data_IF_645720159339
#
_entry.id   IF_645720159339
#
_cell.length_a   1.000
_cell.length_b   1.000
_cell.length_c   1.000
_cell.angle_alpha   90.00
_cell.angle_beta   90.00
_cell.angle_gamma   90.00
#
_symmetry.space_group_name_H-M   'P 1'
#
loop_
_entity.id
_entity.type
_entity.pdbx_description
1 polymer ?
#
# COMPACT_ATOMS: atom_id res chain seq x y z
N UNK A 1 -47.42 6.52 -70.53
CA UNK A 1 -45.99 6.09 -70.55
C UNK A 1 -45.62 6.71 -69.62
N UNK A 2 -44.66 5.46 -68.53
CA UNK A 2 -43.49 6.04 -67.44
C UNK A 2 -42.66 6.90 -67.38
N UNK A 3 -42.90 7.65 -65.89
CA UNK A 3 -41.12 7.87 -65.53
C UNK A 3 -41.19 8.41 -64.00
N UNK A 4 -40.52 7.27 -63.33
CA UNK A 4 -39.69 6.51 -62.00
C UNK A 4 -39.30 7.91 -61.52
N UNK A 5 -39.92 7.86 -60.13
CA UNK A 5 -38.22 8.24 -59.34
C UNK A 5 -38.85 7.47 -58.44
N UNK A 6 -37.18 6.88 -58.15
CA UNK A 6 -37.43 5.72 -56.80
C UNK A 6 -36.89 6.68 -55.85
N UNK A 7 -37.68 6.78 -54.19
CA UNK A 7 -37.11 6.68 -53.11
C UNK A 7 -36.43 6.24 -52.87
N UNK A 8 -35.51 5.83 -52.68
CA UNK A 8 -34.35 5.08 -51.80
C UNK A 8 -34.43 5.05 -50.09
N UNK A 9 -35.58 4.43 -49.73
CA UNK A 9 -35.23 4.58 -48.20
C UNK A 9 -33.93 3.63 -47.51
N UNK A 10 -33.35 4.85 -46.80
CA UNK A 10 -31.88 4.18 -46.15
C UNK A 10 -31.71 3.88 -44.61
N UNK A 11 -32.87 2.56 -44.66
CA UNK A 11 -32.91 1.92 -43.19
C UNK A 11 -31.16 1.72 -42.79
N UNK A 12 -30.47 3.09 -41.98
CA UNK A 12 -29.24 2.80 -41.69
C UNK A 12 -30.01 1.70 -39.74
N UNK A 13 -29.62 0.95 -40.22
CA UNK A 13 -29.58 0.04 -39.08
C UNK A 13 -28.15 0.14 -37.80
N UNK A 14 -28.48 1.33 -37.02
CA UNK A 14 -27.31 1.22 -36.52
C UNK A 14 -27.25 0.05 -35.06
N UNK A 15 -26.42 -0.88 -35.86
CA UNK A 15 -25.58 -2.32 -35.28
C UNK A 15 -24.73 -1.57 -34.31
N UNK A 16 -25.61 -1.31 -32.58
CA UNK A 16 -24.94 -1.42 -31.71
C UNK A 16 -23.98 -2.51 -31.36
N UNK A 17 -22.72 -2.28 -31.88
CA UNK A 17 -21.42 -2.85 -31.68
C UNK A 17 -21.30 -2.26 -29.81
N UNK A 18 -22.18 -3.28 -28.97
CA UNK A 18 -21.78 -3.36 -27.50
C UNK A 18 -20.25 -4.19 -28.04
N UNK A 19 -19.09 -3.64 -27.67
CA UNK A 19 -17.68 -4.45 -27.09
C UNK A 19 -18.16 -5.43 -26.28
N UNK A 20 -18.63 -6.28 -26.94
CA UNK A 20 -18.27 -7.51 -25.67
C UNK A 20 -17.01 -7.41 -24.59
N UNK A 21 -16.96 -6.15 -23.60
CA UNK A 21 -15.48 -6.59 -23.14
C UNK A 21 -15.48 -7.89 -22.82
N UNK A 22 -14.06 -8.61 -22.86
CA UNK A 22 -13.39 -9.53 -22.76
C UNK A 22 -13.67 -10.02 -21.11
N UNK A 23 -15.33 -10.66 -21.07
CA UNK A 23 -15.49 -11.09 -19.47
C UNK A 23 -13.83 -11.93 -18.84
N UNK A 24 -13.45 -11.90 -17.76
CA UNK A 24 -12.82 -13.19 -17.29
C UNK A 24 -13.00 -14.13 -16.92
N UNK A 25 -12.48 -15.27 -17.73
CA UNK A 25 -13.52 -16.70 -17.34
C UNK A 25 -12.92 -17.17 -15.51
N UNK A 26 -12.15 -16.52 -15.12
CA UNK A 26 -11.72 -16.91 -13.93
C UNK A 26 -12.23 -16.04 -12.57
N UNK A 27 -12.27 -14.56 -12.66
CA UNK A 27 -13.00 -13.79 -11.88
C UNK A 27 -14.29 -13.01 -12.40
N UNK A 28 -15.30 -13.27 -12.48
CA UNK A 28 -16.34 -12.54 -12.89
C UNK A 28 -17.49 -12.16 -12.16
N UNK A 29 -18.91 -11.14 -12.26
CA UNK A 29 -19.38 -10.71 -11.61
C UNK A 29 -20.96 -11.85 -11.67
N UNK A 30 -21.02 -12.28 -10.34
CA UNK A 30 -22.00 -12.84 -10.07
C UNK A 30 -23.69 -12.22 -10.47
N UNK A 31 -24.82 -13.30 -10.00
CA UNK A 31 -26.19 -12.51 -10.16
C UNK A 31 -26.58 -12.14 -9.01
N UNK A 32 -26.06 -12.05 -7.99
CA UNK A 32 -26.00 -11.26 -6.81
C UNK A 32 -25.33 -9.80 -6.63
N UNK A 33 -24.37 -9.48 -7.86
CA UNK A 33 -23.45 -8.11 -8.07
C UNK A 33 -22.25 -8.61 -7.34
N UNK A 34 -21.67 -9.70 -6.45
CA UNK A 34 -20.10 -9.78 -6.30
C UNK A 34 -19.42 -10.99 -7.16
N UNK A 35 -18.53 -11.11 -7.07
CA UNK A 35 -17.45 -11.62 -7.75
C UNK A 35 -17.84 -12.85 -7.66
N UNK A 36 -17.56 -13.77 -8.49
CA UNK A 36 -17.45 -15.34 -8.63
C UNK A 36 -15.89 -15.49 -8.96
N UNK A 37 -15.45 -16.98 -8.01
CA UNK A 37 -13.94 -17.00 -8.22
C UNK A 37 -13.80 -18.22 -8.75
N UNK A 38 -13.17 -19.04 -9.85
CA UNK A 38 -13.33 -20.08 -9.97
C UNK A 38 -12.16 -20.48 -9.19
N UNK A 39 -11.66 -22.22 -8.97
CA UNK A 39 -10.40 -22.64 -8.93
C UNK A 39 -9.98 -23.73 -9.79
N UNK A 40 -8.75 -23.77 -9.19
CA UNK A 40 -8.25 -24.70 -9.67
C UNK A 40 -8.26 -26.52 -9.33
N UNK A 41 -8.22 -27.43 -9.96
CA UNK A 41 -8.55 -28.52 -9.65
C UNK A 41 -7.80 -28.55 -7.63
N UNK A 42 -6.28 -27.83 -7.53
CA UNK A 42 -5.93 -28.36 -5.74
C UNK A 42 -6.68 -27.13 -5.32
N UNK A 43 -7.38 -26.10 -6.03
CA UNK A 43 -8.64 -25.14 -5.04
C UNK A 43 -7.75 -23.95 -5.40
N UNK A 44 -6.52 -23.73 -5.72
CA UNK A 44 -6.18 -22.31 -5.75
C UNK A 44 -7.42 -21.43 -6.79
N UNK A 45 -7.40 -19.64 -6.39
CA UNK A 45 -7.89 -18.94 -7.08
C UNK A 45 -7.21 -17.57 -6.89
N UNK A 46 -7.96 -17.13 -8.03
CA UNK A 46 -7.61 -15.53 -7.95
C UNK A 46 -7.70 -14.86 -6.61
N UNK A 47 -6.60 -14.19 -6.43
CA UNK A 47 -6.78 -13.51 -4.92
C UNK A 47 -7.55 -12.64 -4.72
N UNK A 48 -8.28 -12.31 -3.60
CA UNK A 48 -9.54 -11.26 -3.49
C UNK A 48 -8.33 -10.12 -2.67
N UNK A 49 -8.54 -9.51 -3.92
CA UNK A 49 -8.00 -7.87 -3.12
C UNK A 49 -8.91 -6.71 -2.77
N UNK A 50 -10.03 -7.27 -2.28
CA UNK A 50 -11.13 -6.30 -1.80
C UNK A 50 -10.64 -6.24 -0.32
N UNK A 51 -9.46 -6.73 0.79
CA UNK A 51 -8.87 -6.24 1.78
C UNK A 51 -7.59 -5.41 1.78
N UNK A 52 -7.53 -4.68 0.51
CA UNK A 52 -6.52 -3.55 0.22
C UNK A 52 -7.25 -2.43 1.05
N UNK A 53 -5.93 -1.32 1.16
CA UNK A 53 -6.70 -0.39 1.98
C UNK A 53 -6.97 0.31 3.32
N UNK A 54 -7.21 0.89 3.76
CA UNK A 54 -7.51 1.89 5.08
C UNK A 54 -8.61 0.56 5.38
N UNK A 55 -8.06 0.22 6.72
CA UNK A 55 -8.61 -0.58 7.75
C UNK A 55 -9.12 -1.95 7.20
N UNK A 56 -8.16 -2.17 5.70
CA UNK A 56 -8.55 -3.50 5.16
C UNK A 56 -9.67 -3.70 4.45
N UNK A 57 -9.97 -2.49 4.04
CA UNK A 57 -10.49 -2.40 2.61
C UNK A 57 -11.93 -2.47 2.72
N UNK A 58 -13.43 -2.10 1.91
CA UNK A 58 -13.95 -1.97 2.17
C UNK A 58 -15.05 -0.87 3.42
N UNK A 59 -13.82 -0.05 3.34
CA UNK A 59 -14.46 1.28 4.96
C UNK A 59 -13.91 2.32 4.17
N UNK A 60 -15.10 3.11 4.20
CA UNK A 60 -14.59 4.77 4.03
C UNK A 60 -13.75 5.28 5.02
N UNK A 61 -12.62 6.04 3.82
CA UNK A 61 -11.42 6.56 4.66
C UNK A 61 -12.48 8.19 5.89
N UNK A 62 -12.46 8.36 6.90
CA UNK A 62 -13.21 9.14 7.50
C UNK A 62 -13.05 10.61 7.51
N UNK A 63 -13.88 11.69 7.59
CA UNK A 63 -13.47 12.44 7.63
C UNK A 63 -13.91 13.26 9.04
N UNK A 64 -12.08 13.69 9.45
CA UNK A 64 -11.75 14.01 10.98
C UNK A 64 -11.80 15.07 10.93
N UNK A 65 -12.80 15.53 12.06
CA UNK A 65 -12.98 17.07 13.10
C UNK A 65 -11.67 17.73 12.99
N UNK A 66 -11.29 19.02 12.40
CA UNK A 66 -10.27 19.73 12.62
C UNK A 66 -10.62 20.39 14.17
N UNK A 67 -9.80 20.33 14.65
CA UNK A 67 -9.33 20.76 16.13
C UNK A 67 -8.01 22.05 16.34
N UNK A 68 -7.78 22.00 15.21
CA UNK A 68 -6.64 23.17 15.06
C UNK A 68 -6.58 23.69 14.07
N UNK A 69 -6.27 25.13 13.53
CA UNK A 69 -6.19 25.45 12.26
C UNK A 69 -4.93 26.17 12.43
N UNK A 70 -3.99 26.07 10.93
CA UNK A 70 -3.12 27.08 10.76
C UNK A 70 -3.32 27.90 9.68
N UNK A 71 -2.48 29.29 9.82
CA UNK A 71 -2.34 30.00 8.33
C UNK A 71 -0.73 29.75 8.45
N UNK A 72 -0.15 30.06 7.29
CA UNK A 72 1.36 30.16 6.87
C UNK A 72 1.79 31.22 7.98
N UNK A 73 3.18 31.60 7.88
CA UNK A 73 3.45 32.17 8.40
C UNK A 73 4.96 32.25 7.58
N UNK A 74 5.80 34.12 7.61
CA UNK A 74 6.65 34.16 6.67
C UNK A 74 7.99 33.32 7.17
N UNK A 75 8.80 32.90 6.50
CA UNK A 75 9.81 32.16 6.54
C UNK A 75 9.55 30.63 6.80
N UNK A 76 10.08 30.15 7.82
CA UNK A 76 10.15 28.45 7.87
C UNK A 76 8.90 28.16 9.11
N UNK A 77 8.10 27.13 8.19
CA UNK A 77 6.80 26.91 8.89
C UNK A 77 6.89 25.07 9.55
N UNK A 78 7.63 24.66 9.20
CA UNK A 78 8.18 23.32 9.74
C UNK A 78 8.01 23.25 11.11
N UNK A 79 8.54 24.06 12.27
CA UNK A 79 8.91 24.42 13.74
C UNK A 79 6.89 24.51 14.06
N UNK A 80 6.58 25.58 13.37
CA UNK A 80 5.21 25.68 13.65
C UNK A 80 4.12 24.51 13.99
N UNK A 81 4.04 23.66 12.58
CA UNK A 81 3.12 22.61 11.93
C UNK A 81 3.59 21.58 13.21
N UNK A 82 4.78 21.28 13.39
CA UNK A 82 5.59 20.23 14.24
C UNK A 82 4.74 20.55 15.63
N UNK A 83 5.00 21.88 16.28
CA UNK A 83 4.42 21.99 17.32
C UNK A 83 2.84 22.50 17.39
N UNK A 84 2.14 22.06 16.23
CA UNK A 84 0.65 21.46 16.15
C UNK A 84 0.79 20.25 16.66
N UNK A 85 1.03 19.43 15.73
CA UNK A 85 1.37 17.60 15.67
C UNK A 85 1.94 17.28 17.26
N UNK A 86 2.85 17.74 17.49
CA UNK A 86 2.76 17.46 19.27
C UNK A 86 2.08 18.24 20.56
N UNK A 87 1.59 19.16 20.09
CA UNK A 87 0.15 19.63 20.89
C UNK A 87 -0.93 18.30 21.10
N UNK A 88 -1.16 18.03 19.48
CA UNK A 88 -2.47 17.08 19.31
C UNK A 88 -1.62 15.64 19.92
N UNK A 89 -0.73 15.19 19.71
CA UNK A 89 0.03 14.27 20.28
C UNK A 89 -0.24 13.92 21.50
N UNK A 90 -0.23 14.81 22.63
CA UNK A 90 -0.31 15.09 23.80
C UNK A 90 -1.49 14.84 24.57
N UNK A 91 -2.85 14.71 23.76
CA UNK A 91 -4.28 15.19 24.35
C UNK A 91 -4.83 12.95 24.18
N UNK A 92 -5.85 12.99 24.48
CA UNK A 92 -6.25 11.61 24.60
C UNK A 92 -6.91 11.10 23.62
N UNK A 93 -7.16 9.78 22.87
CA UNK A 93 -7.94 9.83 21.58
C UNK A 93 -8.98 9.37 21.60
N UNK A 94 -10.19 9.95 21.02
CA UNK A 94 -11.83 9.33 21.29
C UNK A 94 -11.76 8.60 19.47
N UNK A 95 -12.30 7.64 19.98
CA UNK A 95 -12.68 6.81 18.78
C UNK A 95 -11.20 6.43 18.29
N UNK A 96 -10.36 6.40 18.22
CA UNK A 96 -8.57 6.20 17.55
C UNK A 96 -8.15 7.54 17.15
N UNK A 97 -8.77 8.85 16.81
CA UNK A 97 -8.96 9.97 16.86
C UNK A 97 -8.81 11.15 17.53
N UNK A 98 -7.54 11.50 17.45
CA UNK A 98 -6.81 12.82 18.55
C UNK A 98 -7.55 14.37 17.35
N UNK A 99 -7.16 14.25 16.48
CA UNK A 99 -7.99 15.75 15.59
C UNK A 99 -7.57 15.97 14.25
N UNK A 100 -8.07 16.58 13.33
CA UNK A 100 -7.32 17.18 12.22
C UNK A 100 -6.86 18.39 12.83
N UNK A 101 -5.39 18.64 11.91
CA UNK A 101 -4.69 19.73 11.84
C UNK A 101 -5.10 20.42 10.49
N UNK A 102 -5.54 21.75 10.22
CA UNK A 102 -5.86 22.17 9.28
C UNK A 102 -5.39 23.17 8.72
N UNK A 103 -4.62 22.77 7.25
CA UNK A 103 -4.02 24.14 7.40
C UNK A 103 -4.63 24.69 5.69
N UNK A 104 -4.51 26.42 6.33
CA UNK A 104 -5.55 27.22 5.48
C UNK A 104 -4.50 27.25 4.21
N UNK A 105 -5.35 28.23 3.12
CA UNK A 105 -4.73 28.10 1.91
C UNK A 105 -3.53 29.18 1.95
N UNK A 106 -2.54 29.23 1.28
CA UNK A 106 -1.08 29.44 0.95
C UNK A 106 0.20 29.02 1.39
N UNK A 107 1.15 29.66 0.99
CA UNK A 107 2.45 28.75 0.96
C UNK A 107 3.38 28.72 2.26
N UNK A 108 3.55 27.59 2.98
CA UNK A 108 4.16 27.01 4.00
C UNK A 108 5.56 26.76 3.54
N UNK A 109 6.87 27.51 3.44
CA UNK A 109 8.00 27.27 3.51
C UNK A 109 8.42 26.26 4.41
N UNK A 110 8.93 25.08 4.28
CA UNK A 110 9.59 24.46 5.46
C UNK A 110 11.46 23.74 4.92
N UNK A 111 11.92 24.06 5.89
CA UNK A 111 13.26 23.54 5.38
C UNK A 111 13.94 22.57 6.74
N UNK A 112 12.79 21.69 7.09
CA UNK A 112 12.85 20.28 7.87
C UNK A 112 11.68 19.49 7.44
N UNK A 113 11.40 17.95 7.85
CA UNK A 113 10.86 17.34 7.87
C UNK A 113 9.67 17.58 8.58
N UNK A 114 8.30 17.43 8.58
CA UNK A 114 7.29 17.56 9.55
C UNK A 114 7.34 16.25 9.96
N UNK A 115 7.35 15.86 11.18
CA UNK A 115 7.34 13.95 11.89
C UNK A 115 6.02 13.92 12.75
N UNK A 116 5.34 12.95 12.15
CA UNK A 116 4.06 12.57 12.77
C UNK A 116 4.31 11.06 13.49
N UNK A 117 4.41 10.92 14.45
CA UNK A 117 5.18 9.93 15.93
C UNK A 117 3.83 9.27 16.83
N UNK A 118 2.75 9.93 16.15
CA UNK A 118 1.30 9.24 17.31
C UNK A 118 0.38 9.21 16.85
N UNK A 119 -0.45 7.81 16.97
CA UNK A 119 -1.55 7.47 16.56
C UNK A 119 -2.46 8.41 16.65
N UNK A 120 -3.91 8.64 15.52
CA UNK A 120 -4.77 8.97 15.55
C UNK A 120 -4.62 10.75 15.43
N UNK A 121 -4.04 11.11 14.34
CA UNK A 121 -3.52 12.51 13.95
C UNK A 121 -3.52 12.69 12.18
N UNK A 122 -4.69 13.64 11.80
CA UNK A 122 -4.99 13.94 10.62
C UNK A 122 -3.81 15.53 10.29
N UNK A 123 -3.47 15.25 9.34
CA UNK A 123 -3.06 16.67 8.75
C UNK A 123 -3.57 16.97 7.02
N UNK A 124 -4.15 17.90 7.13
CA UNK A 124 -4.98 17.93 6.35
C UNK A 124 -5.03 19.87 5.38
N UNK A 125 -4.89 19.72 4.31
CA UNK A 125 -4.57 21.38 3.88
C UNK A 125 -5.89 21.46 2.99
N UNK A 126 -6.10 22.64 2.71
CA UNK A 126 -7.19 23.37 1.84
C UNK A 126 -7.11 23.40 0.32
N UNK A 127 -5.70 21.98 -0.30
CA UNK A 127 -6.44 22.06 -1.44
C UNK A 127 -5.35 21.27 -2.25
N UNK A 128 -5.00 20.63 -3.16
CA UNK A 128 -3.84 19.84 -4.08
C UNK A 128 -3.42 21.22 -5.47
N UNK A 129 -4.24 21.99 -5.34
CA UNK A 129 -4.20 23.11 -6.55
C UNK A 129 -3.22 24.14 -5.93
N UNK A 130 -2.58 25.21 -6.92
CA UNK A 130 -1.75 26.09 -6.46
C UNK A 130 -2.27 27.41 -5.43
N UNK A 131 -3.61 27.41 -5.51
CA UNK A 131 -4.82 28.13 -5.16
C UNK A 131 -4.67 27.59 -3.38
N UNK A 132 -4.23 26.40 -3.10
CA UNK A 132 -4.16 25.63 -1.91
C UNK A 132 -3.18 25.66 -0.88
N UNK A 133 -3.83 24.55 -0.13
CA UNK A 133 -2.51 24.59 0.60
C UNK A 133 -0.75 23.98 -0.08
N UNK A 134 0.40 24.58 0.13
CA UNK A 134 1.39 24.16 -0.64
C UNK A 134 2.35 24.10 0.55
N UNK A 135 2.82 23.09 0.44
CA UNK A 135 4.56 22.85 1.12
C UNK A 135 5.78 23.42 0.17
N UNK A 136 6.09 24.38 0.38
CA UNK A 136 7.04 24.66 -0.32
C UNK A 136 8.49 24.11 0.50
N UNK A 137 9.25 22.70 -0.48
CA UNK A 137 10.52 22.44 0.31
C UNK A 137 11.46 23.32 -0.10
N UNK A 138 12.20 23.50 1.33
CA UNK A 138 13.52 24.60 1.01
C UNK A 138 14.11 24.32 2.02
N UNK A 139 15.48 24.94 1.90
CA UNK A 139 16.49 24.22 2.29
C UNK A 139 17.42 23.37 2.07
N UNK A 140 17.99 22.19 3.08
CA UNK A 140 18.69 21.18 2.20
C UNK A 140 18.08 19.59 2.02
N UNK A 141 17.93 19.37 1.24
CA UNK A 141 17.36 18.31 0.80
C UNK A 141 16.76 17.61 1.82
N UNK A 142 15.50 16.44 2.01
CA UNK A 142 14.79 16.05 2.98
C UNK A 142 13.79 15.66 2.78
N UNK A 143 12.86 15.00 3.33
CA UNK A 143 11.43 14.80 2.93
C UNK A 143 10.74 14.88 3.36
N UNK A 144 9.00 15.85 2.86
CA UNK A 144 8.11 17.27 3.47
C UNK A 144 7.29 16.43 4.95
N UNK A 145 6.92 15.23 5.03
CA UNK A 145 6.19 14.62 6.08
C UNK A 145 6.99 13.23 6.21
N UNK A 146 7.11 13.02 7.80
CA UNK A 146 7.54 11.67 7.69
C UNK A 146 6.61 10.80 8.88
N UNK A 147 5.48 10.06 8.85
CA UNK A 147 5.24 8.96 9.59
C UNK A 147 5.91 8.13 10.12
N UNK A 148 6.29 7.78 11.57
CA UNK A 148 7.35 6.97 11.83
C UNK A 148 7.13 6.10 13.20
N UNK A 149 6.34 4.78 13.30
CA UNK A 149 6.06 3.64 14.33
C UNK A 149 7.85 3.41 14.73
N UNK A 150 7.73 3.22 16.02
CA UNK A 150 8.89 2.17 16.38
C UNK A 150 8.53 0.61 16.61
N UNK A 151 8.10 0.11 15.39
CA UNK A 151 7.66 -1.72 15.44
C UNK A 151 8.47 -2.28 16.22
N UNK A 152 7.99 -3.10 17.09
CA UNK A 152 8.52 -3.95 18.02
C UNK A 152 7.72 -5.43 17.31
N UNK A 153 8.04 -6.83 17.29
CA UNK A 153 7.81 -8.01 16.84
C UNK A 153 8.38 -9.01 17.44
N UNK A 154 7.47 -10.04 18.15
CA UNK A 154 8.16 -11.10 19.39
C UNK A 154 7.59 -11.66 19.08
N UNK A 155 8.18 -13.09 18.81
CA UNK A 155 7.79 -14.32 18.68
C UNK A 155 7.14 -15.47 20.14
N UNK A 156 5.83 -15.87 20.01
CA UNK A 156 5.65 -16.30 21.16
C UNK A 156 5.36 -17.67 20.82
N UNK A 157 6.07 -18.97 22.06
CA UNK A 157 5.86 -20.11 22.03
C UNK A 157 7.31 -20.42 20.63
N UNK A 158 6.49 -21.68 20.77
CA UNK A 158 7.39 -22.52 19.85
C UNK A 158 6.28 -22.57 17.99
N UNK A 159 7.41 -22.77 16.94
CA UNK A 159 6.82 -22.91 15.84
C UNK A 159 6.10 -23.81 15.14
N UNK A 160 4.53 -23.99 14.63
CA UNK A 160 3.90 -25.41 15.41
C UNK A 160 3.84 -26.07 13.44
N UNK A 161 3.80 -26.90 13.12
CA UNK A 161 3.73 -27.19 11.43
C UNK A 161 2.46 -26.95 11.17
N UNK A 162 2.18 -26.98 9.53
CA UNK A 162 1.14 -26.91 8.57
C UNK A 162 0.82 -27.97 8.67
N UNK A 163 -0.13 -28.97 8.83
CA UNK A 163 -0.50 -30.22 8.80
C UNK A 163 -1.24 -30.97 7.27
N UNK A 164 -1.82 -29.57 6.80
CA UNK A 164 -2.27 -30.27 5.19
C UNK A 164 -0.91 -30.58 4.27
N UNK A 165 -0.98 -31.20 3.65
CA UNK A 165 -0.06 -31.74 2.81
C UNK A 165 -0.05 -30.12 1.41
N UNK A 166 -1.58 -29.53 1.42
CA UNK A 166 -1.59 -28.62 0.57
C UNK A 166 -2.63 -27.87 0.78
N UNK A 167 -2.06 -26.19 1.23
CA UNK A 167 -2.80 -25.50 1.27
C UNK A 167 -3.33 -24.41 0.40
N UNK A 168 -4.20 -24.56 -0.55
CA UNK A 168 -4.57 -23.69 -1.82
C UNK A 168 -3.98 -21.95 -1.18
N UNK A 169 -3.27 -20.99 -2.67
CA UNK A 169 -4.02 -20.04 -2.58
C UNK A 169 -4.95 -19.17 -2.96
N UNK A 170 -5.11 -18.36 -2.16
CA UNK A 170 -6.82 -17.79 -1.66
C UNK A 170 -7.83 -18.77 -0.46
N UNK A 171 -7.24 -19.59 -0.03
CA UNK A 171 -8.00 -20.49 1.38
C UNK A 171 -7.80 -19.83 2.60
N UNK A 172 -9.19 -19.59 3.13
CA UNK A 172 -9.32 -18.81 4.37
C UNK A 172 -8.39 -19.36 5.89
N UNK A 173 -8.31 -20.79 5.63
CA UNK A 173 -7.51 -21.99 6.99
C UNK A 173 -7.19 -22.78 6.46
N UNK A 174 -6.37 -23.71 7.35
CA UNK A 174 -5.58 -24.74 7.32
C UNK A 174 -5.79 -25.59 8.37
N UNK A 175 -4.78 -26.56 8.54
CA UNK A 175 -4.88 -27.17 9.61
C UNK A 175 -3.36 -27.56 10.26
N UNK A 176 -3.37 -27.62 11.46
CA UNK A 176 -1.97 -27.50 12.50
C UNK A 176 -1.68 -28.77 13.44
N UNK A 177 -0.40 -29.27 13.31
CA UNK A 177 -0.54 -30.67 14.10
C UNK A 177 -0.09 -30.11 15.74
N UNK A 178 -0.42 -29.59 16.36
CA UNK A 178 -0.62 -29.05 17.85
C UNK A 178 -1.35 -27.62 17.65
N UNK A 179 -2.60 -27.20 18.75
CA UNK A 179 -3.41 -26.13 18.71
C UNK A 179 -2.72 -25.48 19.80
N UNK A 180 -1.73 -26.10 20.82
CA UNK A 180 -1.43 -25.97 21.84
C UNK A 180 -1.36 -24.13 22.72
N UNK A 181 -1.80 -23.21 23.20
CA UNK A 181 -1.05 -22.25 23.17
C UNK A 181 -1.74 -20.85 21.75
N UNK A 182 -2.95 -21.38 20.85
CA UNK A 182 -3.65 -20.37 19.88
C UNK A 182 -4.90 -20.58 20.19
N UNK A 183 -5.37 -19.21 20.24
CA UNK A 183 -7.10 -18.96 20.50
C UNK A 183 -7.32 -17.89 19.41
N UNK A 184 -8.62 -18.28 18.94
CA UNK A 184 -9.04 -16.50 18.10
C UNK A 184 -8.72 -15.47 18.72
N UNK A 185 -8.55 -14.22 17.97
CA UNK A 185 -8.03 -12.92 18.27
C UNK A 185 -6.48 -12.69 18.15
N UNK A 186 -5.39 -14.42 18.02
CA UNK A 186 -4.47 -14.09 17.99
C UNK A 186 -3.50 -13.57 16.92
N UNK A 187 -2.27 -12.93 16.79
CA UNK A 187 -1.87 -12.65 15.36
C UNK A 187 -0.95 -14.12 15.14
N UNK A 188 -0.67 -14.72 14.19
CA UNK A 188 0.22 -15.20 14.02
C UNK A 188 1.41 -14.93 12.64
N UNK A 189 2.22 -15.69 12.48
CA UNK A 189 3.07 -15.13 11.70
C UNK A 189 3.18 -16.98 11.14
N UNK A 190 2.99 -16.94 9.51
CA UNK A 190 3.31 -18.36 8.41
C UNK A 190 4.33 -17.80 7.96
N UNK A 191 5.22 -19.07 7.94
CA UNK A 191 6.59 -19.16 8.03
C UNK A 191 6.50 -19.93 6.34
N UNK A 192 7.02 -19.74 5.12
CA UNK A 192 7.26 -20.87 4.39
C UNK A 192 8.77 -20.59 3.71
N UNK A 193 9.30 -21.95 3.98
CA UNK A 193 10.16 -21.75 3.70
C UNK A 193 11.15 -21.91 2.35
N UNK A 194 12.23 -21.07 2.03
CA UNK A 194 12.48 -20.28 0.30
C UNK A 194 13.57 -21.48 0.18
N UNK A 195 13.13 -23.15 0.25
CA UNK A 195 13.98 -24.57 -0.24
C UNK A 195 14.58 -24.14 -1.52
N UNK A 196 15.57 -25.34 -2.04
CA UNK A 196 16.29 -25.33 -3.42
C UNK A 196 15.25 -26.08 -4.03
N UNK A 197 14.41 -26.94 -3.84
CA UNK A 197 13.60 -27.38 -4.46
C UNK A 197 12.02 -26.56 -4.83
N UNK A 198 11.80 -25.71 -3.80
CA UNK A 198 11.22 -24.11 -4.41
C UNK A 198 11.73 -23.68 -5.50
N UNK A 199 12.90 -23.40 -4.86
CA UNK A 199 13.79 -22.13 -5.96
C UNK A 199 13.83 -22.94 -7.56
N UNK A 200 13.88 -24.22 -7.40
CA UNK A 200 14.60 -25.03 -8.71
C UNK A 200 12.88 -24.77 -9.13
N UNK A 201 11.85 -25.56 -8.93
CA UNK A 201 10.13 -25.39 -9.27
C UNK A 201 10.29 -23.98 -9.35
N UNK A 202 10.47 -22.74 -9.32
CA UNK A 202 10.17 -21.66 -9.78
C UNK A 202 10.98 -20.92 -10.85
N UNK A 203 12.12 -22.11 -11.11
CA UNK A 203 13.21 -21.72 -12.08
C UNK A 203 14.16 -20.05 -11.70
N UNK A 204 14.22 -20.10 -10.65
CA UNK A 204 15.11 -19.19 -10.05
C UNK A 204 16.19 -19.36 -9.84
N UNK A 205 16.78 -20.69 -9.94
CA UNK A 205 18.32 -21.23 -9.96
C UNK A 205 18.84 -21.28 -10.70
N UNK A 206 18.59 -20.90 -11.87
CA UNK A 206 18.91 -20.72 -13.65
C UNK A 206 19.54 -19.11 -13.95
N UNK A 207 18.37 -18.05 -12.92
CA UNK A 207 19.12 -16.86 -13.17
C UNK A 207 20.80 -16.24 -13.51
N UNK A 208 20.97 -16.01 -14.38
CA UNK A 208 22.57 -15.66 -14.54
C UNK A 208 22.30 -14.07 -15.01
N UNK A 209 23.38 -13.11 -14.96
CA UNK A 209 23.36 -11.82 -15.31
C UNK A 209 25.07 -11.61 -15.35
N UNK A 210 25.48 -11.47 -16.66
CA UNK A 210 27.18 -11.06 -16.74
C UNK A 210 27.75 -12.19 -16.30
N UNK A 211 27.25 -13.62 -16.54
CA UNK A 211 28.02 -14.91 -16.30
C UNK A 211 27.41 -15.22 -14.23
N UNK A 212 26.95 -14.30 -14.02
CA UNK A 212 27.09 -14.23 -12.48
C UNK A 212 25.41 -14.85 -12.20
N UNK A 213 25.55 -15.47 -10.99
CA UNK A 213 24.04 -16.28 -10.54
C UNK A 213 23.12 -15.08 -9.74
N UNK A 214 22.56 -15.02 -10.18
CA UNK A 214 21.05 -14.07 -9.18
C UNK A 214 20.28 -14.43 -8.48
N UNK A 215 20.51 -14.60 -7.16
CA UNK A 215 19.53 -15.22 -6.39
C UNK A 215 18.94 -14.27 -5.60
N UNK A 216 17.41 -13.86 -5.60
CA UNK A 216 16.51 -12.59 -5.10
C UNK A 216 16.05 -13.35 -4.26
N UNK A 217 16.25 -14.13 -4.07
CA UNK A 217 15.34 -14.61 -2.86
C UNK A 217 15.68 -15.63 -1.67
N UNK A 218 15.79 -15.57 -0.52
CA UNK A 218 16.36 -16.58 0.33
C UNK A 218 15.38 -17.03 1.87
N UNK A 219 15.91 -17.63 2.72
CA UNK A 219 15.43 -17.99 4.39
C UNK A 219 14.13 -17.73 3.84
N UNK A 220 12.54 -17.17 4.38
CA UNK A 220 11.56 -17.55 4.90
C UNK A 220 10.63 -16.17 4.13
N UNK A 221 9.69 -17.10 3.50
CA UNK A 221 8.21 -15.98 2.77
C UNK A 221 7.32 -15.97 3.73
N UNK A 222 7.05 -14.20 4.05
CA UNK A 222 6.19 -14.42 5.61
C UNK A 222 4.87 -14.10 5.65
N UNK A 223 3.72 -14.26 6.29
CA UNK A 223 2.31 -14.13 6.02
C UNK A 223 1.84 -13.76 7.07
N UNK A 224 1.45 -12.53 7.77
CA UNK A 224 0.74 -12.32 9.22
C UNK A 224 -0.51 -12.25 8.83
N UNK A 225 -1.38 -13.17 9.86
CA UNK A 225 -2.68 -13.27 10.01
C UNK A 225 -3.72 -13.12 11.08
N UNK A 226 -4.49 -13.15 11.06
CA UNK A 226 -5.56 -13.10 13.06
C UNK A 226 -6.47 -14.19 12.87
N UNK A 227 -6.11 -15.19 13.73
CA UNK A 227 -6.89 -16.19 13.96
C UNK A 227 -8.41 -15.73 14.40
N UNK A 228 -9.55 -15.99 13.08
CA UNK A 228 -11.34 -15.69 13.34
C UNK A 228 -11.40 -16.79 13.96
N UNK A 229 -11.05 -17.83 14.12
CA UNK A 229 -11.74 -19.33 14.25
C UNK A 229 -10.70 -20.24 14.88
N UNK A 230 -11.03 -21.37 15.98
CA UNK A 230 -10.47 -22.80 15.49
C UNK A 230 -11.31 -23.81 15.77
N UNK A 231 -11.54 -24.70 14.94
CA UNK A 231 -12.52 -25.81 15.23
C UNK A 231 -11.39 -27.08 14.88
N UNK A 232 -11.48 -27.74 15.99
CA UNK A 232 -10.82 -29.36 16.07
C UNK A 232 -9.06 -28.76 15.92
N UNK A 233 -8.51 -29.06 14.63
CA UNK A 233 -7.30 -28.78 14.46
C UNK A 233 -6.84 -27.66 13.28
N UNK A 234 -8.59 -27.05 12.28
CA UNK A 234 -8.65 -26.16 11.94
C UNK A 234 -8.48 -24.69 12.34
N UNK A 235 -7.47 -24.22 11.55
CA UNK A 235 -7.35 -22.77 12.13
C UNK A 235 -8.11 -21.98 10.35
N UNK A 236 -9.21 -20.72 10.77
CA UNK A 236 -9.35 -20.00 10.12
C UNK A 236 -8.74 -18.06 10.20
N UNK A 237 -8.18 -18.04 9.13
CA UNK A 237 -8.18 -16.32 9.17
C UNK A 237 -8.74 -15.69 9.03
N UNK A 238 -8.19 -14.09 9.11
CA UNK A 238 -9.14 -12.88 8.92
C UNK A 238 -8.93 -12.37 7.26
N UNK A 239 -8.02 -12.87 6.57
CA UNK A 239 -7.27 -12.66 5.27
C UNK A 239 -6.72 -13.90 4.36
N UNK A 240 -7.63 -13.94 3.40
CA UNK A 240 -6.76 -15.39 2.47
C UNK A 240 -5.50 -15.14 2.00
N UNK A 241 -5.22 -16.50 2.60
CA UNK A 241 -3.67 -16.94 1.97
C UNK A 241 -3.17 -16.22 0.59
N UNK A 242 -1.78 -15.43 0.33
CA UNK A 242 -1.83 -14.99 -0.84
C UNK A 242 -0.87 -15.95 -1.74
N UNK A 243 -0.42 -17.14 -0.85
CA UNK A 243 0.57 -18.46 -1.22
C UNK A 243 0.02 -19.32 -1.41
N UNK A 244 0.21 -20.47 -2.16
CA UNK A 244 0.01 -21.92 -1.80
C UNK A 244 1.08 -22.48 -1.01
N UNK A 245 0.63 -23.40 0.34
CA UNK A 245 1.43 -23.79 0.87
C UNK A 245 1.77 -25.89 0.64
N UNK A 246 2.93 -26.00 -0.31
CA UNK A 246 2.69 -26.92 -0.33
C UNK A 246 3.82 -27.79 0.11
N UNK A 247 3.93 -29.18 1.11
CA UNK A 247 4.15 -29.38 1.72
C UNK A 247 5.80 -30.52 0.97
N UNK A 248 5.37 -30.68 -0.52
CA UNK A 248 6.80 -30.96 -0.89
C UNK A 248 8.00 -30.27 -1.19
N UNK A 249 8.00 -28.67 -1.12
CA UNK A 249 8.88 -28.07 -0.95
C UNK A 249 9.46 -27.79 0.68
N UNK A 250 8.65 -28.66 1.31
CA UNK A 250 8.82 -27.92 3.26
C UNK A 250 7.97 -27.62 3.91
N UNK A 251 8.54 -27.95 5.19
CA UNK A 251 7.30 -27.56 6.28
C UNK A 251 7.11 -26.44 6.42
N UNK A 252 5.54 -25.92 6.40
CA UNK A 252 5.43 -24.36 6.52
C UNK A 252 4.90 -24.59 8.05
N UNK A 253 5.40 -23.55 8.78
CA UNK A 253 5.00 -23.24 10.21
C UNK A 253 4.54 -21.98 10.40
N UNK A 254 3.59 -22.08 11.65
CA UNK A 254 2.81 -20.94 11.87
C UNK A 254 3.04 -20.70 13.47
N UNK A 255 3.43 -19.37 13.52
CA UNK A 255 4.03 -19.07 15.24
C UNK A 255 2.99 -17.96 15.79
N UNK A 256 2.73 -17.73 17.37
CA UNK A 256 2.00 -16.90 17.27
C UNK A 256 3.13 -15.53 17.54
N UNK A 257 2.78 -14.45 17.49
CA UNK A 257 3.53 -13.11 17.25
C UNK A 257 2.78 -11.70 17.85
N UNK A 258 3.43 -10.81 18.50
CA UNK A 258 2.86 -10.42 19.42
C UNK A 258 3.62 -8.95 18.91
N UNK A 259 3.23 -7.49 18.26
CA UNK A 259 3.43 -6.17 17.72
C UNK A 259 3.06 -5.20 18.29
N UNK A 260 3.82 -4.69 18.63
CA UNK A 260 3.40 -3.43 19.33
C UNK A 260 4.53 -1.93 18.93
N UNK A 261 3.77 -0.89 18.82
CA UNK A 261 4.62 0.93 18.58
C UNK A 261 4.31 0.72 17.13
N UNK A 262 3.33 -0.11 16.64
CA UNK A 262 2.76 0.27 15.14
C UNK A 262 2.03 1.30 15.54
N UNK A 263 2.00 2.94 14.95
CA UNK A 263 0.81 4.22 14.46
C UNK A 263 -0.40 3.67 14.18
N UNK A 264 -1.62 4.23 13.86
CA UNK A 264 -2.72 3.78 13.64
C UNK A 264 -3.45 5.24 13.76
N UNK A 265 -4.25 5.43 12.65
CA UNK A 265 -5.03 5.98 12.54
C UNK A 265 -4.43 7.44 12.01
N UNK A 266 -3.95 7.71 11.10
CA UNK A 266 -2.89 8.76 10.33
C UNK A 266 -3.44 8.90 9.04
N UNK A 267 -3.97 9.99 8.47
CA UNK A 267 -3.76 10.54 7.73
C UNK A 267 -3.50 11.97 6.94
N UNK A 268 -3.32 12.04 6.05
CA UNK A 268 -2.49 13.18 5.11
C UNK A 268 -3.32 13.89 3.95
N UNK A 269 -4.10 14.74 4.18
CA UNK A 269 -4.64 15.41 2.74
C UNK A 269 -4.45 16.30 2.51
N UNK A 270 -5.22 16.35 0.93
CA UNK A 270 -6.11 17.98 0.65
C UNK A 270 -4.19 18.95 0.39
N UNK A 271 -3.60 18.39 -0.22
CA UNK A 271 -2.33 19.66 -0.49
C UNK A 271 -1.24 19.75 -1.64
N UNK A 272 -0.53 20.44 -2.14
CA UNK A 272 0.29 20.01 -2.81
C UNK A 272 1.57 20.30 -1.96
N UNK A 273 2.90 19.65 -1.95
CA UNK A 273 4.44 19.38 -1.96
C UNK A 273 4.79 19.61 -3.27
N UNK A 274 5.46 21.01 -3.17
CA UNK A 274 6.87 21.53 -4.29
C UNK A 274 8.15 21.37 -3.70
N UNK A 275 8.86 21.06 -4.45
CA UNK A 275 10.40 21.42 -4.48
C UNK A 275 11.49 21.93 -5.36
N UNK A 276 12.35 22.37 -5.02
CA UNK A 276 13.22 22.51 -6.57
C UNK A 276 13.53 21.44 -7.30
N UNK A 277 13.76 22.08 -8.68
CA UNK A 277 13.81 20.59 -9.96
C UNK A 277 15.27 19.59 -9.54
N UNK A 278 15.43 18.74 -9.58
CA UNK A 278 16.20 17.38 -9.39
C UNK A 278 16.66 16.66 -10.64
N UNK A 279 17.72 17.41 -10.87
CA UNK A 279 18.30 16.21 -12.10
C UNK A 279 19.91 15.95 -11.68
N UNK A 280 19.45 14.83 -10.66
CA UNK A 280 20.35 14.12 -9.89
C UNK A 280 20.03 12.21 -9.99
N UNK A 281 21.20 11.45 -9.49
CA UNK A 281 20.71 10.40 -9.25
C UNK A 281 20.56 9.94 -8.12
N UNK A 282 20.13 8.20 -7.95
CA UNK A 282 18.78 7.86 -6.60
C UNK A 282 20.09 7.75 -5.34
N UNK A 283 21.52 7.67 -5.83
CA UNK A 283 22.08 8.16 -4.53
C UNK A 283 22.31 9.38 -4.07
N UNK A 284 22.51 10.85 -4.34
CA UNK A 284 22.58 12.16 -4.32
C UNK A 284 21.78 12.42 -3.34
N UNK A 285 21.61 13.25 -1.79
CA UNK A 285 20.52 13.43 -1.32
C UNK A 285 18.94 14.10 -1.88
N UNK A 286 18.16 13.96 -1.83
CA UNK A 286 16.74 14.17 -2.15
C UNK A 286 15.71 14.74 -1.28
N UNK A 287 15.07 15.90 -2.27
CA UNK A 287 13.93 15.63 -1.79
C UNK A 287 12.91 15.20 -1.76
N UNK A 288 11.97 14.34 -0.56
CA UNK A 288 10.37 13.32 -1.02
C UNK A 288 9.70 14.02 -0.58
N UNK A 289 8.87 12.89 -1.08
CA UNK A 289 7.17 14.20 -0.52
C UNK A 289 7.10 13.76 0.63
N UNK A 290 6.81 12.05 1.02
CA UNK A 290 6.71 11.54 2.56
C UNK A 290 6.75 10.24 2.40
N UNK A 291 6.95 9.76 3.54
CA UNK A 291 6.98 8.28 4.25
C UNK A 291 6.26 7.92 5.01
N UNK A 292 5.49 6.85 5.17
CA UNK A 292 4.62 6.23 6.19
C UNK A 292 4.89 4.65 6.31
N UNK A 293 5.96 4.84 7.78
CA UNK A 293 7.03 3.63 8.56
C UNK A 293 6.34 3.56 9.59
N UNK A 294 6.22 1.69 9.51
CA UNK A 294 5.83 1.41 10.95
C UNK A 294 4.21 1.90 11.56
N UNK A 295 2.94 1.16 10.87
CA UNK A 295 1.61 2.09 10.80
C UNK A 295 0.65 0.99 10.12
N UNK A 296 -0.35 1.19 10.58
CA UNK A 296 -1.54 0.31 10.45
C UNK A 296 -2.64 1.49 10.50
N UNK A 297 -4.00 1.34 9.46
CA UNK A 297 -5.17 1.99 9.18
C UNK A 297 -4.85 3.54 9.04
N UNK A 298 -4.01 3.32 7.73
CA UNK A 298 -4.01 5.20 7.06
C UNK A 298 -3.99 5.32 5.75
N UNK A 299 -4.17 6.74 5.60
CA UNK A 299 -4.38 6.82 4.33
C UNK A 299 -3.39 8.39 3.89
N UNK A 300 -2.90 8.20 2.14
CA UNK A 300 -2.88 9.81 1.80
C UNK A 300 -3.94 10.42 0.98
N UNK A 301 -4.49 11.32 0.97
CA UNK A 301 -5.41 11.39 -0.15
C UNK A 301 -5.50 12.54 -0.69
N UNK A 302 -5.57 12.88 -1.98
CA UNK A 302 -5.70 13.98 -2.91
C UNK A 302 -4.76 15.06 -2.62
N UNK A 303 -3.56 14.23 -2.85
CA UNK A 303 -2.28 15.44 -3.09
C UNK A 303 -1.39 15.20 -4.29
N UNK A 304 -0.64 16.54 -4.41
CA UNK A 304 -0.25 16.86 -5.60
C UNK A 304 1.29 17.10 -5.47
N UNK A 305 2.20 16.57 -6.21
CA UNK A 305 3.83 16.39 -5.98
C UNK A 305 4.19 16.91 -7.17
N UNK A 306 5.09 17.70 -6.51
CA UNK A 306 6.14 18.30 -7.81
C UNK A 306 8.05 17.75 -7.69
N UNK A 307 8.47 17.27 -8.48
CA UNK A 307 9.51 17.46 -8.64
C UNK A 307 10.36 16.73 -7.29
N UNK A 308 9.92 15.94 -6.32
CA UNK A 308 10.36 14.93 -5.45
C UNK A 308 11.69 14.18 -6.23
N UNK A 309 12.16 13.32 -5.87
CA UNK A 309 12.58 12.05 -6.37
C UNK A 309 12.58 11.19 -5.27
N UNK A 310 12.02 9.72 -5.98
CA UNK A 310 11.39 8.54 -4.60
C UNK A 310 10.90 8.97 -3.83
N UNK A 311 9.94 9.58 -4.42
CA UNK A 311 8.56 10.47 -3.72
C UNK A 311 8.14 9.82 -3.05
N UNK A 312 7.15 8.56 -2.75
CA UNK A 312 6.65 8.42 -1.74
C UNK A 312 6.67 6.82 -1.12
N UNK A 313 6.87 6.73 0.17
CA UNK A 313 7.21 5.33 0.64
C UNK A 313 6.30 4.94 1.28
N UNK A 314 5.60 4.01 1.30
CA UNK A 314 4.63 3.37 2.43
C UNK A 314 5.72 1.82 2.54
N UNK A 315 5.99 1.62 4.22
CA UNK A 315 5.84 0.55 5.10
C UNK A 315 5.03 0.26 6.02
N UNK A 316 3.85 -0.23 5.96
CA UNK A 316 2.90 -0.65 7.34
C UNK A 316 1.84 -1.48 6.11
N UNK A 317 0.64 -1.77 6.86
CA UNK A 317 -0.63 -2.11 6.41
C UNK A 317 -1.75 -1.17 6.77
N UNK A 318 -3.15 -1.75 5.64
CA UNK A 318 -3.82 -1.20 5.70
C UNK A 318 -3.96 0.37 5.46
N UNK A 319 -3.67 0.47 4.24
CA UNK A 319 -3.40 1.90 4.15
C UNK A 319 -3.31 2.34 2.48
N UNK A 320 -4.38 3.39 2.47
CA UNK A 320 -4.56 3.74 1.29
C UNK A 320 -3.90 4.85 0.33
N UNK A 321 -3.65 5.27 -0.63
CA UNK A 321 -3.10 6.14 -1.21
C UNK A 321 -4.16 6.51 -2.42
N UNK A 322 -4.47 7.24 -2.08
CA UNK A 322 -6.02 7.76 -3.48
C UNK A 322 -5.35 9.18 -3.83
N UNK A 323 -6.00 8.85 -4.67
CA UNK A 323 -5.96 10.61 -5.73
C UNK A 323 -4.21 11.55 -5.68
N UNK A 324 -3.04 10.57 -6.06
CA UNK A 324 -2.04 11.48 -5.49
C UNK A 324 -1.44 11.55 -7.86
N UNK A 325 -0.94 12.41 -7.54
CA UNK A 325 -0.56 13.19 -8.98
C UNK A 325 0.97 13.78 -8.35
N UNK A 326 2.01 13.34 -9.18
CA UNK A 326 3.35 13.42 -8.80
C UNK A 326 4.23 13.60 -10.45
N UNK A 327 4.38 15.27 -10.61
CA UNK A 327 4.74 15.27 -11.97
C UNK A 327 6.66 16.17 -12.00
N UNK A 328 7.50 15.53 -12.31
CA UNK A 328 8.97 16.24 -12.71
C UNK A 328 8.97 17.01 -14.39
N UNK A 329 9.22 17.95 -13.33
CA UNK A 329 9.93 18.88 -14.55
C UNK A 329 11.13 18.44 -15.32
N UNK A 330 11.91 17.82 -15.00
CA UNK A 330 13.28 17.57 -15.18
C UNK A 330 13.44 16.31 -15.17
N UNK A 331 14.56 14.92 -16.20
CA UNK A 331 14.92 14.16 -15.93
C UNK A 331 15.56 13.42 -14.96
N UNK A 332 15.16 12.58 -13.89
CA UNK A 332 16.44 12.30 -13.05
C UNK A 332 17.54 11.18 -13.81
N UNK A 333 18.86 11.22 -13.39
CA UNK A 333 20.19 10.95 -14.15
C UNK A 333 20.43 9.50 -13.39
N UNK A 334 21.11 8.64 -13.72
CA UNK A 334 21.78 7.92 -13.95
C UNK A 334 20.94 6.26 -14.26
N UNK A 335 21.56 5.02 -14.13
CA UNK A 335 21.07 3.94 -14.99
C UNK A 335 20.00 3.04 -14.04
N UNK A 336 20.26 3.49 -12.58
CA UNK A 336 19.45 3.33 -11.68
C UNK A 336 18.19 4.01 -11.76
N UNK A 337 16.95 3.62 -11.88
CA UNK A 337 16.02 4.41 -11.39
C UNK A 337 15.48 4.51 -10.46
N UNK A 338 14.76 5.63 -9.71
CA UNK A 338 14.13 6.38 -8.58
C UNK A 338 12.60 5.20 -8.63
N UNK A 339 12.05 5.62 -7.78
CA UNK A 339 11.30 4.91 -7.46
C UNK A 339 9.62 5.69 -6.66
N UNK A 340 8.97 6.11 -7.73
CA UNK A 340 8.08 7.45 -7.16
C UNK A 340 6.77 7.09 -5.91
N UNK A 341 6.51 6.13 -6.64
CA UNK A 341 5.68 5.06 -5.36
C UNK A 341 6.39 3.48 -4.50
N UNK A 342 6.53 3.67 -3.98
CA UNK A 342 7.01 2.56 -3.36
C UNK A 342 5.89 1.96 -2.04
N UNK A 343 5.36 0.56 -2.11
CA UNK A 343 4.46 0.03 -1.59
C UNK A 343 5.08 -1.14 -1.15
N UNK A 344 5.72 -1.39 0.71
CA UNK A 344 6.40 -2.56 1.15
C UNK A 344 5.00 -2.90 2.44
N UNK A 345 4.93 -4.04 2.34
CA UNK A 345 3.72 -4.70 3.12
C UNK A 345 2.39 -4.83 3.03
N UNK A 346 1.63 -5.87 3.75
CA UNK A 346 0.47 -6.13 3.25
C UNK A 346 -0.80 -5.61 3.76
N UNK A 347 -1.95 -5.74 2.35
CA UNK A 347 -3.54 -4.69 2.49
C UNK A 347 -3.03 -2.96 1.53
N UNK A 348 -2.01 -2.55 1.50
CA UNK A 348 -1.64 -1.44 0.74
C UNK A 348 -2.31 -1.06 -0.79
N UNK A 349 -3.68 -0.05 -0.51
CA UNK A 349 -3.92 0.42 -2.33
C UNK A 349 -3.36 1.41 -2.42
N UNK A 350 -3.02 1.38 -3.70
CA UNK A 350 -2.75 2.86 -4.35
C UNK A 350 -4.13 3.06 -5.13
N UNK A 351 -4.70 3.69 -5.57
CA UNK A 351 -5.96 4.13 -6.20
C UNK A 351 -6.05 5.27 -7.29
N UNK A 352 -5.93 5.53 -8.46
CA UNK A 352 -6.20 6.57 -9.22
C UNK A 352 -4.76 7.73 -9.22
N UNK A 353 -3.74 6.96 -8.66
CA UNK A 353 -2.48 7.85 -8.70
C UNK A 353 -2.23 8.03 -10.30
N UNK A 354 -1.92 9.12 -10.61
CA UNK A 354 -0.69 9.35 -11.85
C UNK A 354 0.82 10.06 -11.84
N UNK A 355 1.62 9.53 -12.56
CA UNK A 355 2.84 10.00 -12.49
C UNK A 355 3.34 10.40 -13.96
N UNK A 356 3.96 11.54 -13.91
CA UNK A 356 4.75 12.26 -15.17
C UNK A 356 5.96 12.54 -15.21
N UNK A 357 6.90 11.79 -15.65
CA UNK A 357 8.32 11.42 -15.43
C UNK A 357 9.08 11.28 -16.46
N UNK A 358 10.32 11.27 -16.75
CA UNK A 358 11.67 10.22 -17.33
C UNK A 358 12.42 9.52 -16.38
N UNK A 359 12.86 8.67 -16.81
CA UNK A 359 13.65 7.63 -15.90
C UNK A 359 13.40 7.30 -14.98
N UNK A 360 11.91 7.35 -14.84
CA UNK A 360 11.45 6.62 -12.73
C UNK A 360 10.84 5.06 -13.11
N UNK A 361 10.94 4.48 -12.09
CA UNK A 361 9.76 3.58 -12.19
C UNK A 361 9.03 3.96 -11.19
N UNK A 362 7.81 3.81 -11.89
CA UNK A 362 6.22 4.53 -11.38
C UNK A 362 6.21 4.07 -9.89
N UNK A 363 5.94 2.48 -10.40
CA UNK A 363 5.89 1.79 -9.29
C UNK A 363 6.95 1.00 -8.87
N UNK A 364 7.08 0.89 -7.47
CA UNK A 364 8.33 -0.31 -6.89
C UNK A 364 7.19 -1.27 -5.28
N UNK A 365 7.70 -2.31 -5.77
CA UNK A 365 7.23 -3.82 -4.48
C UNK A 365 8.39 -4.27 -4.05
N UNK A 366 8.93 -4.64 -3.20
CA UNK A 366 10.29 -5.11 -3.28
C UNK A 366 9.89 -6.23 -1.93
N UNK A 367 11.04 -7.31 -1.79
CA UNK A 367 11.22 -7.92 -0.02
C UNK A 367 12.12 -6.68 -0.21
N UNK A 368 12.31 -6.87 1.62
CA UNK A 368 13.28 -6.10 2.21
C UNK A 368 14.80 -6.14 1.63
N UNK A 369 15.50 -5.25 1.06
CA UNK A 369 16.62 -5.39 0.50
C UNK A 369 17.38 -5.56 2.34
N UNK A 370 17.99 -6.57 2.71
CA UNK A 370 18.77 -6.73 3.97
C UNK A 370 19.73 -6.21 3.71
#
# INVERSE_FOLDING_TARGET
>A
MRNTALLLCLLITQANLFAQTARSEWVYPGPNGKLVYKTTAKGDRIMDYSYAGYMGGGVRIPNVPAVKTLSPVSGDNAPLIQQAINELASKTPLNGFRGAILLQPGIYNCEAAINITASGIVLRGSGAGPNGTVFNMTGKPHACIVVRGKVNTQTIGMPVPIADTYVPAGAYGFRIADRSGFKAGDTIRISKPVSDSWVAFMGMDKLVRDGKKQTWITGEVTADRVITKIEKDRITVDVPLNDAYDAQFGTVTVQKIATSGMLEQIGIENFRIDCPAQSITINDPQYRAFTMDGMTDGWARDIYVQNTVNSISINGRRITIDNVTINHSVPTLGAAKPADLNGSGPQILFNKCNITGDNVFFFATGAKVS
#
